data_IF_710291330196
#
_entry.id   IF_710291330196
#
_cell.length_a   1.000
_cell.length_b   1.000
_cell.length_c   1.000
_cell.angle_alpha   90.00
_cell.angle_beta   90.00
_cell.angle_gamma   90.00
#
_symmetry.space_group_name_H-M   'P 1'
#
loop_
_entity.id
_entity.type
_entity.pdbx_description
1 polymer ?
#
# COMPACT_ATOMS: atom_id res chain seq x y z
N UNK A 1 -0.14 17.20 3.30
CA UNK A 1 0.09 15.57 2.65
C UNK A 1 1.02 15.90 1.26
N UNK A 2 1.50 17.07 1.03
CA UNK A 2 2.52 17.04 -0.10
C UNK A 2 3.85 16.26 1.34
N UNK A 3 4.33 17.20 2.23
CA UNK A 3 5.44 15.89 2.65
C UNK A 3 5.16 15.14 3.06
N UNK A 4 4.31 14.10 2.95
CA UNK A 4 3.77 12.76 3.37
C UNK A 4 4.47 11.73 2.22
N UNK A 5 3.92 12.42 0.38
CA UNK A 5 4.50 12.06 -0.58
C UNK A 5 6.04 11.85 -0.92
N UNK A 6 6.38 13.14 0.15
CA UNK A 6 8.37 12.76 -0.16
C UNK A 6 8.57 12.03 0.80
N UNK A 7 8.27 11.76 2.00
CA UNK A 7 8.43 10.22 2.38
C UNK A 7 8.45 8.86 2.37
N UNK A 8 7.52 8.66 0.70
CA UNK A 8 8.03 7.48 0.19
C UNK A 8 9.03 8.00 -0.64
N UNK A 9 9.80 6.32 -0.76
CA UNK A 9 10.52 5.91 -1.28
C UNK A 9 10.37 6.35 -2.56
N UNK A 10 11.68 6.53 -4.05
CA UNK A 10 11.95 6.97 -5.43
C UNK A 10 11.11 5.41 -5.57
N UNK A 11 11.30 4.37 -5.87
CA UNK A 11 11.38 2.51 -6.44
C UNK A 11 9.70 2.26 -6.31
N UNK A 12 8.87 3.01 -5.13
CA UNK A 12 7.61 3.15 -5.06
C UNK A 12 6.99 3.35 -6.36
N UNK A 13 5.78 2.67 -6.91
CA UNK A 13 5.02 2.69 -7.83
C UNK A 13 3.60 3.45 -7.40
N UNK A 14 3.23 4.75 -7.51
CA UNK A 14 1.88 5.31 -6.66
C UNK A 14 1.39 5.74 -7.71
N UNK A 15 -0.09 5.37 -7.64
CA UNK A 15 -1.40 6.04 -8.39
C UNK A 15 -2.33 6.86 -7.05
N UNK A 16 -3.09 7.73 -7.69
CA UNK A 16 -4.33 8.21 -6.61
C UNK A 16 -5.33 8.48 -7.80
N UNK A 17 -6.21 8.14 -6.90
CA UNK A 17 -8.32 8.57 -7.54
C UNK A 17 -8.78 9.44 -5.86
N UNK A 18 -8.66 10.61 -6.63
CA UNK A 18 -9.62 11.72 -5.56
C UNK A 18 -11.17 11.22 -5.70
N UNK A 19 -12.26 11.24 -4.73
CA UNK A 19 -13.59 11.51 -4.81
C UNK A 19 -13.61 12.07 -3.51
N UNK A 20 -15.22 12.67 -3.91
CA UNK A 20 -15.82 12.64 -5.36
C UNK A 20 -15.52 13.72 -6.18
N UNK A 21 -15.35 12.56 -7.15
CA UNK A 21 -14.98 13.87 -8.62
C UNK A 21 -16.23 14.07 -9.75
N UNK A 22 -17.45 13.70 -9.23
CA UNK A 22 -18.62 14.22 -10.37
C UNK A 22 -19.32 14.55 -9.21
N UNK A 23 -20.45 15.03 -9.81
CA UNK A 23 -21.66 15.73 -8.73
C UNK A 23 -22.91 14.57 -9.45
N UNK A 24 -22.74 13.99 -8.38
CA UNK A 24 -23.93 12.79 -8.59
C UNK A 24 -25.67 13.24 -8.40
N UNK A 25 -25.19 14.65 -7.83
CA UNK A 25 -27.07 15.09 -8.21
C UNK A 25 -27.75 14.43 -9.44
N UNK A 26 -27.07 14.23 -10.64
CA UNK A 26 -27.58 13.93 -12.22
C UNK A 26 -27.75 12.81 -12.76
N UNK A 27 -27.92 11.76 -11.70
CA UNK A 27 -28.11 10.44 -12.45
C UNK A 27 -26.91 9.71 -12.97
N UNK A 28 -26.12 10.03 -12.59
CA UNK A 28 -24.55 9.63 -13.70
C UNK A 28 -24.83 8.03 -13.50
N UNK A 29 -23.42 8.06 -14.07
CA UNK A 29 -23.82 6.02 -13.86
C UNK A 29 -22.04 5.70 -13.01
N UNK A 30 -21.70 6.65 -13.09
CA UNK A 30 -20.55 6.46 -12.12
C UNK A 30 -20.18 7.80 -10.80
N UNK A 31 -19.31 7.85 -10.35
CA UNK A 31 -19.36 9.17 -9.17
C UNK A 31 -17.94 9.39 -9.64
N UNK A 32 -17.12 8.52 -9.43
CA UNK A 32 -15.78 8.84 -9.69
C UNK A 32 -15.30 8.62 -11.04
N UNK A 33 -14.28 9.43 -11.81
CA UNK A 33 -14.37 9.40 -13.06
C UNK A 33 -12.49 9.00 -13.35
N UNK A 34 -12.75 7.96 -14.39
CA UNK A 34 -11.21 7.75 -14.83
C UNK A 34 -10.24 8.54 -15.20
N UNK A 35 -10.52 10.04 -15.79
CA UNK A 35 -9.75 11.16 -16.29
C UNK A 35 -9.32 11.25 -14.82
N UNK A 36 -9.97 11.37 -13.32
CA UNK A 36 -9.29 12.29 -12.12
C UNK A 36 -8.39 11.39 -11.78
N UNK A 37 -8.10 9.71 -12.13
CA UNK A 37 -7.09 9.04 -11.93
C UNK A 37 -5.58 9.51 -12.30
N UNK A 38 -4.60 9.64 -11.45
CA UNK A 38 -3.51 9.57 -12.01
C UNK A 38 -2.97 8.12 -11.72
N UNK A 39 -2.55 7.35 -13.09
CA UNK A 39 -1.87 6.35 -13.01
C UNK A 39 -0.97 5.72 -12.58
N UNK A 40 -0.68 4.61 -11.92
CA UNK A 40 0.01 3.93 -11.11
C UNK A 40 1.22 4.24 -12.07
N UNK A 41 2.51 4.64 -11.55
CA UNK A 41 4.09 5.10 -12.12
C UNK A 41 4.79 4.79 -11.28
N UNK A 42 6.27 4.76 -11.64
CA UNK A 42 6.72 5.09 -10.48
C UNK A 42 7.06 6.33 -9.83
N UNK A 43 7.15 6.48 -8.56
CA UNK A 43 7.33 7.89 -7.84
C UNK A 43 8.20 8.42 -8.36
N UNK A 44 9.57 7.89 -8.57
CA UNK A 44 11.03 8.54 -8.73
C UNK A 44 11.11 10.18 -7.64
N UNK A 45 12.32 9.95 -8.28
CA UNK A 45 12.83 11.22 -7.23
C UNK A 45 12.22 12.67 -6.44
N UNK A 46 13.15 13.26 -5.30
CA UNK A 46 11.98 14.69 -5.52
C UNK A 46 12.09 15.63 -7.07
N UNK A 47 10.98 15.74 -7.42
CA UNK A 47 10.71 16.80 -8.48
C UNK A 47 10.44 15.66 -9.43
N UNK A 48 10.00 14.32 -9.55
CA UNK A 48 9.41 13.66 -10.42
C UNK A 48 8.30 14.36 -11.11
N UNK A 49 8.34 13.96 -12.50
CA UNK A 49 7.20 14.20 -12.95
C UNK A 49 5.73 13.90 -12.62
N UNK A 50 5.70 12.42 -11.51
CA UNK A 50 4.75 11.57 -10.84
C UNK A 50 4.39 12.38 -9.37
N UNK A 51 5.39 12.85 -8.86
CA UNK A 51 5.41 13.59 -7.36
C UNK A 51 4.61 14.49 -8.21
N UNK A 52 5.20 15.64 -8.83
CA UNK A 52 4.27 17.14 -9.33
C UNK A 52 2.75 16.48 -10.12
N UNK A 53 2.65 15.34 -10.43
CA UNK A 53 1.33 14.84 -11.05
C UNK A 53 0.82 15.16 -9.54
N UNK A 54 0.88 13.97 -9.05
CA UNK A 54 0.24 13.50 -7.61
C UNK A 54 -0.09 15.29 -6.51
N UNK A 55 1.16 15.73 -6.70
CA UNK A 55 1.04 17.45 -6.00
C UNK A 55 -0.21 17.93 -6.57
N UNK A 56 -0.04 18.25 -7.71
CA UNK A 56 -1.13 18.98 -8.48
C UNK A 56 -2.18 18.55 -8.54
N UNK A 57 -2.52 17.33 -8.28
CA UNK A 57 -4.00 16.64 -8.31
C UNK A 57 -4.39 16.96 -6.68
N UNK A 58 -3.83 16.92 -5.79
CA UNK A 58 -4.24 17.38 -4.36
C UNK A 58 -4.23 18.80 -4.31
N UNK A 59 -3.43 19.73 -4.55
CA UNK A 59 -3.26 20.83 -4.91
C UNK A 59 -4.69 21.39 -5.34
N UNK A 60 -5.33 20.77 -6.44
CA UNK A 60 -6.53 21.25 -7.57
C UNK A 60 -7.62 20.72 -7.74
N UNK A 61 -7.93 19.48 -6.11
CA UNK A 61 -8.73 18.76 -5.36
C UNK A 61 -9.99 19.91 -5.25
N UNK A 62 -11.19 19.68 -5.71
CA UNK A 62 -12.62 19.97 -5.03
C UNK A 62 -12.96 19.01 -4.43
N UNK A 63 -13.62 19.51 -3.59
CA UNK A 63 -14.67 18.79 -3.10
C UNK A 63 -16.01 18.86 -2.96
N UNK A 64 -16.78 17.87 -3.35
CA UNK A 64 -17.87 17.78 -3.94
C UNK A 64 -18.94 17.13 -2.84
N UNK A 65 -20.23 17.25 -3.14
CA UNK A 65 -20.85 16.39 -1.89
C UNK A 65 -20.73 15.08 -2.11
N UNK A 66 -21.46 14.11 -0.86
CA UNK A 66 -21.28 12.81 -0.92
C UNK A 66 -19.88 12.11 -0.86
N UNK A 67 -19.91 10.60 0.05
CA UNK A 67 -19.15 10.04 0.17
C UNK A 67 -19.49 8.40 -0.85
N UNK A 68 -18.48 8.89 -2.10
CA UNK A 68 -19.39 7.27 -2.89
C UNK A 68 -18.04 6.54 -2.89
N UNK A 69 -17.43 6.00 -1.63
CA UNK A 69 -16.50 5.19 -1.02
C UNK A 69 -16.54 4.02 -2.12
N UNK A 70 -17.43 2.97 -2.06
CA UNK A 70 -17.95 1.70 -3.11
C UNK A 70 -16.97 2.33 -4.29
N UNK A 71 -17.64 2.98 -4.82
CA UNK A 71 -17.21 3.46 -6.47
C UNK A 71 -15.31 3.15 -6.45
N UNK A 72 -15.34 4.56 -5.44
CA UNK A 72 -14.21 4.79 -5.40
C UNK A 72 -13.10 3.63 -5.30
N UNK A 73 -13.48 2.80 -4.40
CA UNK A 73 -12.57 1.31 -4.25
C UNK A 73 -12.41 0.77 -5.36
N UNK A 74 -13.75 0.44 -5.59
CA UNK A 74 -14.21 -0.45 -6.85
C UNK A 74 -13.46 0.19 -8.20
N UNK A 75 -13.63 1.20 -8.41
CA UNK A 75 -12.45 1.85 -9.61
C UNK A 75 -11.15 1.50 -9.25
N UNK A 76 -10.63 2.18 -8.48
CA UNK A 76 -9.04 1.70 -7.95
C UNK A 76 -8.45 0.46 -8.29
N UNK A 77 -9.32 -0.70 -7.94
CA UNK A 77 -9.00 -2.03 -8.08
C UNK A 77 -9.00 -2.37 -9.51
N UNK A 78 -9.98 -2.30 -9.99
CA UNK A 78 -10.93 -3.16 -11.29
C UNK A 78 -10.26 -2.38 -12.35
N UNK A 79 -10.14 -0.87 -12.29
CA UNK A 79 -9.49 -0.36 -13.10
C UNK A 79 -7.67 0.44 -13.06
N UNK A 80 -6.80 -0.12 -11.82
CA UNK A 80 -5.48 0.67 -12.07
C UNK A 80 -5.12 -0.50 -11.00
N UNK A 81 -5.27 -1.05 -10.05
CA UNK A 81 -4.15 -2.26 -9.02
C UNK A 81 -4.40 -3.83 -9.73
N UNK A 82 -5.61 -4.01 -10.00
CA UNK A 82 -5.77 -5.85 -11.01
C UNK A 82 -5.06 -5.41 -12.26
N UNK A 83 -5.51 -4.67 -13.13
CA UNK A 83 -4.60 -4.68 -14.28
C UNK A 83 -3.06 -4.02 -14.51
N UNK A 84 -2.66 -3.56 -13.25
CA UNK A 84 -1.25 -3.07 -13.03
C UNK A 84 -0.30 -4.36 -12.89
N UNK A 85 0.86 -4.73 -14.27
CA UNK A 85 1.36 -5.64 -14.19
C UNK A 85 2.71 -5.25 -13.45
N UNK A 86 3.25 -4.15 -13.27
CA UNK A 86 4.29 -3.83 -12.16
C UNK A 86 4.69 -5.28 -11.17
N UNK A 87 6.21 -5.00 -10.85
CA UNK A 87 5.95 -5.82 -9.27
C UNK A 87 5.72 -5.60 -8.20
N UNK A 88 5.78 -6.45 -7.28
CA UNK A 88 5.47 -5.78 -5.73
C UNK A 88 4.60 -5.87 -5.21
N UNK A 89 4.35 -5.93 -3.89
CA UNK A 89 3.29 -6.19 -3.37
C UNK A 89 2.62 -5.09 -3.41
N UNK A 90 0.92 -5.10 -4.06
CA UNK A 90 -0.14 -4.02 -4.17
C UNK A 90 -1.23 -3.92 -2.73
N UNK A 91 -1.19 -2.32 -2.94
CA UNK A 91 -2.36 -1.66 -1.82
C UNK A 91 -2.85 -1.23 -1.99
N UNK A 92 -4.35 -0.79 -1.75
CA UNK A 92 -4.77 0.35 -1.45
C UNK A 92 -4.43 1.21 -0.28
N UNK A 93 -4.67 2.36 -0.36
CA UNK A 93 -4.35 2.93 0.88
C UNK A 93 -6.14 4.38 0.66
N UNK A 94 -6.82 3.98 1.47
CA UNK A 94 -8.28 4.38 1.47
C UNK A 94 -8.08 5.25 2.37
N UNK A 95 -8.32 6.74 2.51
CA UNK A 95 -8.86 7.66 3.03
C UNK A 95 -10.17 8.48 3.58
N UNK A 96 -10.86 8.33 4.20
CA UNK A 96 -11.86 8.95 3.98
C UNK A 96 -12.16 10.37 5.97
N UNK A 97 -13.01 11.12 5.81
CA UNK A 97 -13.40 11.94 6.56
C UNK A 97 -15.22 11.33 7.46
N UNK A 98 -15.65 10.35 6.37
CA UNK A 98 -16.59 9.89 6.65
C UNK A 98 -17.28 8.50 6.51
N UNK A 99 -18.69 8.38 6.95
CA UNK A 99 -19.14 7.31 6.42
C UNK A 99 -19.41 7.09 4.54
N UNK A 100 -19.89 6.09 4.23
CA UNK A 100 -20.18 5.80 2.68
C UNK A 100 -21.62 6.57 1.97
N UNK A 101 -22.35 7.51 1.69
CA UNK A 101 -23.43 8.03 1.39
C UNK A 101 -23.89 7.53 0.23
N UNK A 102 -23.37 7.15 -0.73
CA UNK A 102 -23.46 6.30 -2.03
C UNK A 102 -23.29 4.67 -2.02
N UNK A 103 -24.08 4.10 -2.46
CA UNK A 103 -23.79 2.27 -3.39
C UNK A 103 -23.02 2.74 -4.57
N UNK A 104 -22.49 1.46 -4.80
CA UNK A 104 -21.57 1.62 -6.35
C UNK A 104 -22.64 2.39 -7.47
N UNK A 105 -22.01 2.34 -8.35
CA UNK A 105 -22.71 3.05 -9.19
C UNK A 105 -23.44 3.91 -9.40
N UNK A 106 -23.43 5.62 -8.62
CA UNK A 106 -23.99 5.91 -8.15
C UNK A 106 -25.54 5.86 -7.50
N UNK A 107 -25.83 4.93 -7.08
CA UNK A 107 -27.65 4.55 -6.89
C UNK A 107 -27.73 5.39 -5.91
N UNK A 108 -28.93 5.92 -5.75
CA UNK A 108 -29.89 6.26 -4.88
C UNK A 108 -30.01 5.21 -4.05
N UNK A 109 -29.90 5.71 -2.29
CA UNK A 109 -30.53 5.41 -1.16
C UNK A 109 -31.63 5.42 -1.01
N UNK A 110 -32.22 4.00 -1.23
CA UNK A 110 -33.78 3.90 -1.25
C UNK A 110 -34.35 4.25 0.10
N UNK A 111 -34.65 5.43 0.19
CA UNK A 111 -35.14 6.01 2.02
C UNK A 111 -34.70 7.14 2.17
N UNK A 112 -35.09 7.30 4.18
CA UNK A 112 -34.56 8.29 5.06
C UNK A 112 -33.03 8.02 5.18
N UNK A 113 -32.78 7.23 4.83
CA UNK A 113 -31.15 6.61 5.49
C UNK A 113 -30.40 7.12 3.86
N UNK A 114 -29.35 8.27 4.15
CA UNK A 114 -28.51 8.61 3.72
C UNK A 114 -26.88 7.91 3.38
N UNK A 115 -26.84 6.37 4.55
CA UNK A 115 -26.57 5.74 4.43
C UNK A 115 -25.86 4.81 3.47
N UNK A 116 -24.89 4.82 2.38
CA UNK A 116 -24.80 3.43 2.22
C UNK A 116 -24.82 2.45 2.68
N UNK A 117 -24.89 0.80 2.15
CA UNK A 117 -24.74 -0.05 2.90
C UNK A 117 -23.21 -0.57 2.79
N UNK A 118 -22.69 -1.07 4.33
CA UNK A 118 -21.27 -1.15 4.55
C UNK A 118 -20.61 -1.90 3.99
N UNK A 119 -21.40 -3.55 4.22
CA UNK A 119 -21.16 -5.00 3.92
C UNK A 119 -20.42 -4.81 2.75
N UNK A 120 -21.27 -4.57 1.31
CA UNK A 120 -20.70 -4.56 -0.11
C UNK A 120 -18.71 -4.30 -0.04
N UNK A 121 -18.16 -3.24 0.65
CA UNK A 121 -17.39 -2.44 0.24
C UNK A 121 -16.33 -3.42 1.29
N UNK A 122 -16.97 -4.27 2.53
CA UNK A 122 -16.39 -5.02 3.34
C UNK A 122 -16.10 -6.53 2.29
N UNK A 123 -16.83 -6.59 1.70
CA UNK A 123 -17.05 -8.14 0.54
C UNK A 123 -15.86 -7.90 -0.26
N UNK A 124 -15.89 -6.93 -0.75
CA UNK A 124 -15.23 -6.01 -2.14
C UNK A 124 -13.31 -5.98 -1.59
N UNK A 125 -13.14 -5.09 0.35
CA UNK A 125 -12.03 -5.23 0.46
C UNK A 125 -11.32 -6.55 0.30
N UNK A 126 -12.22 -7.65 0.90
CA UNK A 126 -11.93 -9.21 1.42
C UNK A 126 -11.45 -9.80 -0.15
N UNK A 127 -12.35 -9.39 -0.80
CA UNK A 127 -12.01 -10.17 -2.12
C UNK A 127 -10.62 -9.64 -2.70
N UNK A 128 -9.93 -8.45 -2.32
CA UNK A 128 -9.06 -7.36 -3.06
C UNK A 128 -8.31 -8.46 -2.01
N UNK A 129 -7.69 -8.65 -1.00
CA UNK A 129 -7.03 -9.44 0.29
C UNK A 129 -6.84 -10.60 -0.44
N UNK A 130 -8.28 -11.55 -0.75
CA UNK A 130 -7.94 -12.56 -1.15
C UNK A 130 -7.07 -12.95 -2.52
N UNK A 131 -6.64 -11.90 -2.86
CA UNK A 131 -5.84 -11.54 -4.35
C UNK A 131 -4.35 -10.94 -4.02
N UNK A 132 -4.40 -10.52 -3.03
CA UNK A 132 -2.97 -10.52 -2.55
C UNK A 132 -3.10 -9.00 -2.79
N UNK A 133 -3.79 -8.06 -2.84
CA UNK A 133 -4.39 -6.47 -2.81
C UNK A 133 -4.55 -5.91 -1.40
N UNK A 134 -3.85 -5.75 -0.44
CA UNK A 134 -4.14 -5.28 1.19
C UNK A 134 -4.41 -4.03 0.67
N UNK A 135 -5.46 -3.76 2.07
CA UNK A 135 -5.94 -2.45 2.26
C UNK A 135 -5.89 -1.36 3.46
N UNK A 136 -5.07 -0.42 3.81
CA UNK A 136 -4.98 0.44 4.48
C UNK A 136 -5.66 1.55 4.69
N UNK A 137 -6.72 1.31 5.92
CA UNK A 137 -7.75 2.13 6.09
C UNK A 137 -7.12 3.25 6.87
N UNK A 138 -7.86 4.55 6.75
CA UNK A 138 -7.18 5.75 7.45
C UNK A 138 -8.04 6.68 7.34
N UNK A 139 -8.58 6.98 8.82
CA UNK A 139 -9.67 7.75 9.25
C UNK A 139 -9.22 9.39 9.34
N UNK A 140 -9.57 9.97 9.20
CA UNK A 140 -9.36 11.38 9.06
C UNK A 140 -10.62 12.22 10.18
N UNK A 141 -9.99 13.28 10.54
CA UNK A 141 -10.68 14.10 11.13
C UNK A 141 -11.96 14.14 10.74
N UNK A 142 -13.37 13.78 11.48
CA UNK A 142 -14.50 13.24 10.95
C UNK A 142 -15.25 12.14 10.36
N UNK A 143 -14.25 10.91 10.17
CA UNK A 143 -14.56 9.76 10.04
C UNK A 143 -15.12 8.94 10.94
N UNK A 144 -15.06 9.58 12.28
CA UNK A 144 -15.52 8.52 13.85
C UNK A 144 -16.91 8.15 13.92
N UNK A 145 -17.93 9.27 12.70
CA UNK A 145 -19.14 9.30 12.96
C UNK A 145 -19.79 9.34 11.10
N UNK A 146 -20.96 9.11 10.99
CA UNK A 146 -21.73 9.26 10.16
C UNK A 146 -22.53 10.39 10.40
N UNK A 147 -22.24 11.68 9.04
CA UNK A 147 -22.64 12.99 9.43
C UNK A 147 -24.35 12.91 9.62
N UNK A 148 -25.13 12.31 9.06
CA UNK A 148 -26.27 12.46 9.35
C UNK A 148 -27.30 11.37 10.37
N UNK A 149 -26.54 10.26 10.88
CA UNK A 149 -27.18 9.63 11.76
C UNK A 149 -26.28 9.35 13.26
N UNK A 150 -25.35 10.27 12.81
CA UNK A 150 -24.19 10.24 14.32
C UNK A 150 -23.87 9.05 14.80
N UNK A 151 -24.07 8.03 14.15
CA UNK A 151 -23.71 6.78 14.38
C UNK A 151 -21.69 6.54 14.20
N UNK A 152 -21.36 5.72 15.65
CA UNK A 152 -20.21 5.83 15.20
C UNK A 152 -19.47 4.79 14.11
N UNK A 153 -18.45 5.62 13.04
CA UNK A 153 -18.31 4.83 11.91
C UNK A 153 -16.78 4.00 12.36
N UNK A 154 -16.15 4.17 13.39
CA UNK A 154 -14.87 3.29 13.32
C UNK A 154 -14.69 2.19 13.46
N UNK A 155 -16.24 0.73 14.21
CA UNK A 155 -16.11 0.03 14.00
C UNK A 155 -16.14 -0.86 12.72
N UNK A 156 -16.95 0.35 11.50
CA UNK A 156 -16.58 -0.55 9.88
C UNK A 156 -15.26 0.08 9.55
N UNK A 157 -14.50 1.45 10.13
CA UNK A 157 -12.84 1.50 9.57
C UNK A 157 -11.87 0.57 10.32
N UNK A 158 -12.36 -0.23 11.09
CA UNK A 158 -11.39 -0.90 11.73
C UNK A 158 -11.75 -2.69 11.23
N UNK A 159 -13.19 -2.86 10.96
CA UNK A 159 -13.18 -4.30 10.37
C UNK A 159 -12.66 -4.04 8.82
N UNK A 160 -12.60 -3.10 8.03
CA UNK A 160 -12.05 -3.21 7.17
C UNK A 160 -10.50 -3.27 7.27
N UNK A 161 -10.07 -2.49 8.20
CA UNK A 161 -8.53 -2.88 7.96
C UNK A 161 -7.92 -3.89 8.56
N UNK A 162 -8.61 -4.83 9.15
CA UNK A 162 -8.53 -6.92 9.23
C UNK A 162 -9.44 -7.30 8.22
N UNK A 163 -9.89 -6.78 7.36
CA UNK A 163 -10.31 -7.70 6.17
C UNK A 163 -9.18 -7.36 5.02
N UNK A 164 -9.05 -6.33 5.32
CA UNK A 164 -8.00 -5.71 3.84
C UNK A 164 -6.29 -6.18 4.75
N UNK A 165 -6.08 -7.17 5.41
CA UNK A 165 -4.99 -7.66 5.85
C UNK A 165 -3.77 -6.68 6.63
N UNK A 166 -4.00 -5.42 6.84
CA UNK A 166 -3.34 -4.60 7.51
C UNK A 166 -3.71 -3.79 8.61
N UNK A 167 -4.45 -4.86 9.61
CA UNK A 167 -4.69 -4.50 10.89
C UNK A 167 -3.74 -4.61 11.87
N UNK A 168 -3.38 -3.77 12.59
CA UNK A 168 -1.76 -3.93 13.54
C UNK A 168 -2.22 -5.20 14.41
N UNK A 169 -1.29 -5.81 14.79
CA UNK A 169 -1.51 -6.92 15.86
C UNK A 169 -1.95 -6.09 17.28
N UNK A 170 -3.02 -7.19 17.95
CA UNK A 170 -3.75 -6.84 19.00
C UNK A 170 -5.02 -5.59 18.95
N UNK A 171 -4.60 -5.09 18.08
CA UNK A 171 -6.35 -4.22 17.53
C UNK A 171 -7.75 -4.46 18.02
N UNK A 172 -8.64 -3.73 18.12
CA UNK A 172 -9.92 -4.02 18.63
C UNK A 172 -10.70 -3.33 17.07
N UNK A 173 -12.52 -3.56 17.12
CA UNK A 173 -12.46 -3.27 15.96
C UNK A 173 -13.51 -2.07 16.89
N UNK A 174 -14.32 -2.00 18.40
CA UNK A 174 -15.25 -1.52 18.24
C UNK A 174 -14.91 -0.70 19.87
N UNK A 175 -13.08 -0.53 19.90
CA UNK A 175 -12.69 0.09 21.11
C UNK A 175 -10.77 0.42 20.41
N UNK A 176 -10.30 1.53 21.33
CA UNK A 176 -8.91 1.79 20.98
C UNK A 176 -8.29 0.31 21.55
N UNK A 177 -7.19 0.21 21.21
CA UNK A 177 -6.44 0.32 19.88
C UNK A 177 -7.05 -0.23 18.97
N UNK A 178 -7.87 0.92 17.77
CA UNK A 178 -8.55 0.75 17.21
C UNK A 178 -7.52 -0.28 15.38
N UNK A 179 -8.35 -1.21 14.79
CA UNK A 179 -7.36 -1.18 13.69
C UNK A 179 -7.31 -0.90 12.49
N UNK A 180 -7.71 0.21 12.42
CA UNK A 180 -7.54 1.40 11.29
C UNK A 180 -6.22 2.15 11.79
N UNK A 181 -6.15 3.28 11.11
CA UNK A 181 -5.37 4.58 11.56
C UNK A 181 -6.48 5.65 12.12
N UNK A 182 -6.74 5.48 12.98
CA UNK A 182 -7.71 6.66 13.57
C UNK A 182 -6.80 7.82 13.80
N UNK A 183 -7.40 8.96 12.71
CA UNK A 183 -6.70 10.33 13.03
C UNK A 183 -7.89 11.48 13.57
N UNK A 184 -9.14 11.02 13.82
CA UNK A 184 -10.34 11.16 14.07
C UNK A 184 -9.87 12.48 15.01
N UNK A 185 -9.01 12.28 16.07
CA UNK A 185 -8.93 13.56 17.04
C UNK A 185 -7.60 13.79 17.35
N UNK A 186 -6.96 13.89 15.96
CA UNK A 186 -5.65 14.05 15.72
C UNK A 186 -5.66 15.98 15.76
N UNK A 187 -5.00 16.83 16.48
CA UNK A 187 -4.48 18.25 15.87
C UNK A 187 -3.48 18.42 15.58
N UNK A 188 -3.04 18.19 14.67
CA UNK A 188 -2.20 18.26 13.93
C UNK A 188 -2.28 17.04 13.16
N UNK A 189 -3.41 16.74 12.27
CA UNK A 189 -3.56 15.81 10.75
C UNK A 189 -2.71 15.64 10.30
N UNK A 190 -1.95 16.74 9.20
CA UNK A 190 -0.58 16.47 8.76
C UNK A 190 0.03 15.68 9.38
N UNK A 191 0.77 16.26 10.32
CA UNK A 191 1.98 15.20 10.88
C UNK A 191 1.22 13.18 11.27
N UNK A 192 -0.08 13.58 11.84
CA UNK A 192 -0.37 11.96 11.76
C UNK A 192 -0.91 11.41 10.74
N UNK A 193 -1.04 11.82 9.83
CA UNK A 193 -1.04 11.36 7.94
C UNK A 193 -0.47 11.40 7.80
N UNK A 194 1.34 11.71 8.06
CA UNK A 194 2.34 11.27 7.23
C UNK A 194 3.03 10.20 7.82
N UNK A 195 2.98 10.50 9.47
CA UNK A 195 2.88 9.15 10.13
C UNK A 195 2.48 7.77 9.50
N UNK A 196 1.09 7.95 9.30
CA UNK A 196 0.12 6.89 8.79
C UNK A 196 0.78 6.57 7.61
N UNK A 197 1.05 7.06 6.81
CA UNK A 197 1.61 6.69 5.24
C UNK A 197 2.87 6.57 5.94
N UNK A 198 4.21 7.05 6.85
CA UNK A 198 5.45 6.03 6.93
C UNK A 198 4.84 4.51 7.67
N UNK A 199 4.27 4.52 7.94
CA UNK A 199 3.37 3.18 8.61
C UNK A 199 3.00 2.29 6.99
N UNK A 200 2.49 2.66 6.48
CA UNK A 200 1.87 1.98 5.12
C UNK A 200 3.74 1.69 4.36
N UNK A 201 4.44 2.72 4.17
CA UNK A 201 5.61 2.35 3.40
C UNK A 201 6.60 1.00 3.97
N UNK A 202 6.41 0.91 5.64
CA UNK A 202 7.28 0.43 6.19
C UNK A 202 6.73 -0.95 6.06
N UNK A 203 5.46 -1.23 6.15
CA UNK A 203 4.68 -2.00 5.94
C UNK A 203 5.06 -2.65 4.71
N UNK A 204 5.03 -2.16 3.65
CA UNK A 204 5.07 -2.37 2.19
C UNK A 204 6.92 -3.06 1.50
N UNK A 205 7.72 -2.71 2.40
CA UNK A 205 8.80 -2.99 2.24
C UNK A 205 9.04 -3.79 3.40
N UNK A 206 8.28 -4.51 3.90
CA UNK A 206 8.06 -5.35 5.14
C UNK A 206 8.54 -6.92 4.37
N UNK A 207 8.77 -6.64 3.06
CA UNK A 207 9.09 -7.88 2.06
C UNK A 207 10.63 -8.21 1.99
N UNK A 208 11.13 -8.68 3.41
CA UNK A 208 12.14 -9.36 3.58
C UNK A 208 12.50 -10.65 2.73
N UNK A 209 11.82 -11.42 2.15
CA UNK A 209 11.14 -11.89 0.66
C UNK A 209 10.93 -12.03 -0.66
N UNK A 210 11.67 -12.12 -1.51
CA UNK A 210 11.46 -11.97 -3.17
C UNK A 210 11.19 -13.01 -3.57
N UNK A 211 10.98 -12.98 -4.84
CA UNK A 211 10.33 -13.92 -5.73
C UNK A 211 11.34 -13.81 -6.74
N UNK A 212 12.22 -14.77 -7.28
CA UNK A 212 12.87 -15.43 -8.35
C UNK A 212 11.84 -15.16 -9.61
N UNK A 213 11.93 -14.09 -10.34
CA UNK A 213 10.99 -14.31 -11.92
C UNK A 213 11.36 -15.51 -12.34
N UNK A 214 10.27 -16.74 -12.77
CA UNK A 214 10.23 -17.63 -13.88
C UNK A 214 10.99 -17.60 -15.06
N UNK A 215 11.51 -16.38 -15.37
CA UNK A 215 11.47 -16.31 -16.28
C UNK A 215 13.05 -16.04 -17.20
N UNK A 216 13.81 -15.90 -15.48
CA UNK A 216 15.49 -16.48 -15.41
C UNK A 216 15.35 -17.68 -15.73
N UNK A 217 14.83 -18.63 -14.96
CA UNK A 217 14.68 -20.22 -15.55
C UNK A 217 14.67 -20.44 -16.92
N UNK A 218 13.63 -20.11 -17.47
CA UNK A 218 13.49 -20.55 -18.39
C UNK A 218 14.46 -20.53 -19.79
N UNK A 219 15.50 -19.31 -20.01
CA UNK A 219 16.54 -18.79 -20.19
C UNK A 219 17.63 -19.63 -20.28
N UNK A 220 18.09 -21.26 -20.71
CA UNK A 220 19.01 -21.89 -20.68
C UNK A 220 20.17 -22.45 -20.03
N UNK A 221 20.12 -20.83 -18.76
CA UNK A 221 21.04 -21.26 -17.84
C UNK A 221 20.33 -21.61 -16.92
N UNK A 222 20.62 -22.92 -16.07
CA UNK A 222 19.80 -23.66 -14.96
C UNK A 222 20.41 -22.61 -13.73
N UNK A 223 19.16 -21.92 -13.34
CA UNK A 223 19.56 -21.00 -12.32
C UNK A 223 20.57 -22.09 -11.12
N UNK A 224 21.80 -21.16 -11.03
CA UNK A 224 22.48 -21.69 -10.48
C UNK A 224 22.85 -20.84 -8.87
N UNK A 225 22.09 -21.18 -8.15
CA UNK A 225 22.27 -21.12 -6.64
C UNK A 225 23.55 -20.46 -6.07
N UNK A 226 24.39 -21.33 -6.33
CA UNK A 226 25.82 -20.91 -5.90
C UNK A 226 26.33 -19.95 -6.79
N UNK A 227 25.55 -19.26 -7.97
CA UNK A 227 26.17 -18.49 -8.35
C UNK A 227 25.48 -16.89 -8.01
N UNK A 228 24.50 -17.01 -7.21
CA UNK A 228 23.80 -16.12 -7.03
C UNK A 228 23.84 -14.77 -5.92
N UNK A 229 24.29 -13.82 -6.02
CA UNK A 229 24.97 -12.86 -5.23
C UNK A 229 23.58 -11.66 -5.00
N UNK A 230 23.25 -11.58 -3.63
CA UNK A 230 23.03 -10.55 -2.76
C UNK A 230 23.37 -9.32 -2.52
N UNK A 231 22.88 -8.07 -3.11
CA UNK A 231 24.19 -6.98 -2.80
C UNK A 231 22.89 -5.91 -2.26
N UNK A 232 23.43 -5.35 -1.00
CA UNK A 232 22.35 -4.61 -0.41
C UNK A 232 23.36 -3.08 -0.39
N UNK A 233 22.79 -2.41 -1.34
CA UNK A 233 23.26 -0.82 -1.44
C UNK A 233 22.19 -0.23 -0.51
N UNK A 234 23.50 0.23 0.75
CA UNK A 234 22.75 1.54 1.36
C UNK A 234 22.61 2.43 1.28
N UNK A 235 21.83 3.68 1.97
CA UNK A 235 21.44 5.06 1.45
C UNK A 235 22.54 5.86 1.58
N UNK A 236 23.72 5.62 2.29
CA UNK A 236 24.95 6.32 1.64
C UNK A 236 25.98 5.61 0.90
N UNK A 237 25.15 4.72 0.20
CA UNK A 237 25.83 4.53 -1.19
C UNK A 237 27.02 3.18 -1.13
N UNK A 238 27.37 2.48 -0.13
CA UNK A 238 27.97 1.55 0.25
C UNK A 238 27.05 0.72 0.05
N UNK A 239 27.73 -0.87 -0.23
CA UNK A 239 27.48 -2.12 -0.87
C UNK A 239 28.12 -3.19 0.37
N UNK A 240 26.99 -3.97 0.52
CA UNK A 240 27.33 -5.34 1.05
C UNK A 240 27.10 -6.50 0.66
N UNK A 241 27.84 -7.22 0.19
CA UNK A 241 27.89 -8.59 -0.37
C UNK A 241 26.78 -9.52 0.87
N UNK A 242 25.54 -9.63 0.76
CA UNK A 242 24.69 -10.59 1.81
C UNK A 242 25.06 -12.17 1.47
N UNK A 243 25.60 -12.89 2.41
CA UNK A 243 26.06 -14.32 1.96
C UNK A 243 25.11 -15.24 1.80
N UNK A 244 24.75 -16.05 1.62
CA UNK A 244 23.92 -17.19 1.41
C UNK A 244 24.37 -18.26 2.91
N UNK A 245 22.79 -18.42 3.82
CA UNK A 245 23.11 -19.51 4.57
C UNK A 245 22.14 -20.47 3.90
N UNK A 246 22.44 -21.46 3.87
CA UNK A 246 22.33 -22.77 3.55
C UNK A 246 21.32 -23.52 4.92
N UNK A 247 21.46 -23.12 5.49
CA UNK A 247 20.84 -23.52 7.39
C UNK A 247 19.42 -22.64 7.81
N UNK A 248 18.28 -22.75 6.64
CA UNK A 248 16.98 -21.75 6.61
C UNK A 248 16.83 -21.74 8.18
N UNK A 249 16.43 -23.15 9.21
CA UNK A 249 16.35 -22.99 10.27
C UNK A 249 16.93 -22.09 11.04
N UNK A 250 18.02 -21.87 11.32
CA UNK A 250 19.23 -21.51 12.15
C UNK A 250 19.90 -19.91 11.74
N UNK A 251 18.59 -19.36 10.73
CA UNK A 251 19.38 -18.20 9.99
C UNK A 251 19.17 -17.11 10.51
N UNK A 252 20.33 -16.58 10.94
CA UNK A 252 20.35 -15.04 12.00
C UNK A 252 20.67 -14.13 11.06
N UNK A 253 22.03 -13.93 10.37
CA UNK A 253 22.38 -13.39 9.07
C UNK A 253 22.37 -14.19 7.88
N UNK A 254 22.35 -13.04 6.59
CA UNK A 254 22.60 -13.81 5.63
C UNK A 254 21.16 -13.63 4.39
N UNK A 255 20.79 -14.46 3.58
CA UNK A 255 19.99 -14.96 2.99
C UNK A 255 19.73 -16.39 3.01
N UNK A 256 18.48 -17.05 2.73
CA UNK A 256 17.90 -18.45 2.55
C UNK A 256 17.12 -18.66 1.39
N UNK A 257 17.54 -19.81 0.50
CA UNK A 257 16.14 -19.98 -0.69
C UNK A 257 15.49 -21.06 -0.53
N UNK A 258 14.12 -20.87 -0.77
CA UNK A 258 13.05 -22.00 -0.25
C UNK A 258 12.38 -21.78 -1.87
N UNK A 259 12.57 -23.00 -3.07
CA UNK A 259 12.11 -22.79 -3.54
C UNK A 259 12.30 -21.59 -4.86
N UNK A 260 11.42 -20.61 -5.56
CA UNK A 260 11.97 -19.77 -6.18
C UNK A 260 11.89 -18.39 -5.19
N UNK A 261 11.79 -18.32 -4.09
CA UNK A 261 11.53 -17.26 -2.54
C UNK A 261 12.96 -17.27 -1.89
N UNK A 262 13.76 -15.96 -2.53
CA UNK A 262 15.12 -15.56 -1.50
C UNK A 262 14.02 -15.04 -0.15
N UNK A 263 14.81 -15.49 0.76
CA UNK A 263 14.67 -14.80 1.98
C UNK A 263 15.68 -14.54 2.61
N UNK A 264 15.61 -12.71 3.36
CA UNK A 264 16.75 -12.72 4.17
C UNK A 264 17.05 -12.89 5.40
N UNK A 265 17.69 -13.31 6.17
CA UNK A 265 17.30 -13.47 7.66
C UNK A 265 17.08 -12.68 8.28
N UNK A 266 16.96 -12.70 10.10
CA UNK A 266 16.11 -11.65 10.35
C UNK A 266 17.17 -10.85 10.74
N UNK A 267 18.45 -10.86 11.60
CA UNK A 267 19.27 -9.78 11.62
C UNK A 267 19.30 -8.65 10.22
N UNK A 268 19.49 -9.74 8.84
CA UNK A 268 19.80 -8.79 7.56
C UNK A 268 18.65 -8.06 7.12
N UNK A 269 17.45 -8.51 7.62
CA UNK A 269 16.59 -8.54 7.04
C UNK A 269 15.71 -6.76 7.72
N UNK A 270 16.01 -7.04 9.18
CA UNK A 270 15.99 -5.54 10.08
C UNK A 270 16.97 -4.87 9.76
N UNK A 271 18.20 -4.82 9.70
CA UNK A 271 19.16 -4.10 9.04
C UNK A 271 18.53 -3.08 7.79
N UNK A 272 18.34 -3.86 6.79
CA UNK A 272 17.49 -3.59 5.73
C UNK A 272 16.16 -2.53 5.83
N UNK A 273 15.61 -3.25 6.89
CA UNK A 273 14.48 -2.19 7.24
C UNK A 273 14.68 -0.85 8.05
N UNK A 274 15.97 -1.44 8.42
CA UNK A 274 16.11 -0.12 9.30
C UNK A 274 16.83 1.33 8.31
N UNK A 275 17.11 0.87 6.99
CA UNK A 275 17.74 1.79 6.19
C UNK A 275 16.68 2.04 4.66
N UNK A 276 15.69 2.96 4.91
CA UNK A 276 14.48 3.34 3.72
C UNK A 276 14.96 3.40 2.91
N UNK A 277 16.27 3.85 2.40
CA UNK A 277 16.83 3.73 1.34
C UNK A 277 17.75 2.58 0.78
N UNK A 278 17.67 1.71 1.31
CA UNK A 278 18.28 0.32 0.93
C UNK A 278 17.92 -0.29 -0.36
N UNK A 279 18.61 -0.45 -0.98
CA UNK A 279 18.80 -1.29 -2.84
C UNK A 279 19.35 -2.76 -2.48
N UNK A 280 18.25 -3.61 -2.70
CA UNK A 280 18.41 -5.20 -2.41
C UNK A 280 18.66 -5.65 -4.52
N UNK A 281 19.77 -5.33 -4.58
CA UNK A 281 20.15 -6.29 -6.10
C UNK A 281 20.63 -7.72 -5.78
N UNK A 282 19.53 -8.56 -6.94
CA UNK A 282 20.08 -9.40 -7.30
C UNK A 282 20.76 -9.73 -7.92
N UNK A 283 22.06 -10.48 -8.19
CA UNK A 283 22.38 -11.09 -9.78
C UNK A 283 22.88 -12.49 -9.54
N UNK A 284 22.55 -13.09 -10.92
CA UNK A 284 22.34 -14.36 -11.34
C UNK A 284 23.57 -14.45 -12.44
N UNK A 285 24.53 -15.98 -12.24
CA UNK A 285 25.48 -16.19 -13.42
C UNK A 285 27.15 -15.69 -12.96
N UNK A 286 27.32 -14.83 -12.36
CA UNK A 286 28.75 -14.39 -11.51
C UNK A 286 29.25 -15.36 -10.50
N UNK A 287 30.12 -16.19 -11.04
CA UNK A 287 30.88 -16.90 -9.76
C UNK A 287 30.69 -15.80 -8.07
N UNK A 288 30.25 -16.78 -7.43
CA UNK A 288 30.61 -16.02 -6.03
C UNK A 288 31.50 -15.71 -5.70
N UNK A 289 31.55 -14.31 -5.41
CA UNK A 289 33.00 -13.39 -4.72
C UNK A 289 33.13 -14.20 -3.65
N UNK A 290 34.51 -15.05 -3.41
CA UNK A 290 34.82 -15.79 -2.28
C UNK A 290 35.58 -14.28 -1.59
N UNK A 291 35.12 -14.22 -0.05
CA UNK A 291 35.53 -12.70 1.27
C UNK A 291 37.15 -13.35 0.65
N UNK A 292 38.14 -12.28 0.20
CA UNK A 292 38.96 -11.80 0.39
C UNK A 292 39.55 -12.96 1.76
N UNK A 293 40.90 -13.52 2.10
CA UNK A 293 41.61 -14.16 3.20
C UNK A 293 42.25 -12.96 3.74
N UNK A 294 41.73 -12.91 5.27
CA UNK A 294 42.21 -12.07 6.16
C UNK A 294 43.76 -12.58 6.17
#
# INVERSE_FOLDING_TARGET
MLAALDAFPDGMSVGMLLFPTADSTRGMAQCVSDQSMIPIQPLGAPGSMQRAALADALTNARLVYNTPTHDALHFALTESLEPYEGGGAKFVVLLTDGAPTQPLGCGRTNGSSATAPLQPILDEIAAAAAKGIKTYILGAPGSEKNGQTNEDMRPFLSEAAKLGGTAPDGCQIDSAPYCHFDMSAEPDFAAALATALGKVTTGVVDACTFVIPEDIGSKSEEFDVDKTNLIVKKGDGSQVLILRDDSPADCSEGWTLNGNQITLCPQTCDSYKADPTAEVTLSFGCNAIEPLPA
#
